data_IF_188955580240
#
_entry.id   IF_188955580240
#
_cell.length_a   1.000
_cell.length_b   1.000
_cell.length_c   1.000
_cell.angle_alpha   90.00
_cell.angle_beta   90.00
_cell.angle_gamma   90.00
#
_symmetry.space_group_name_H-M   'P 1'
#
loop_
_entity.id
_entity.type
_entity.pdbx_description
1 polymer ?
#
# COMPACT_ATOMS: atom_id res chain seq x y z
N UNK A 1 18.19 26.53 -18.70
CA UNK A 1 16.50 26.49 -18.92
C UNK A 1 16.73 24.93 -18.58
N UNK A 2 15.31 24.69 -18.16
CA UNK A 2 15.20 23.65 -17.23
C UNK A 2 15.01 22.34 -18.10
N UNK A 3 15.36 20.83 -17.85
CA UNK A 3 14.40 19.55 -18.40
C UNK A 3 14.15 18.96 -17.21
N UNK A 4 13.32 18.59 -16.37
CA UNK A 4 13.10 17.59 -15.69
C UNK A 4 12.42 16.78 -16.17
N UNK A 5 12.93 15.40 -16.11
CA UNK A 5 12.23 14.64 -17.14
C UNK A 5 11.42 14.01 -16.70
N UNK A 6 9.93 14.24 -16.49
CA UNK A 6 9.16 14.01 -15.70
C UNK A 6 8.26 12.14 -16.44
N UNK A 7 8.54 10.95 -15.67
CA UNK A 7 8.02 9.78 -15.86
C UNK A 7 6.91 10.13 -15.61
N UNK A 8 6.11 10.52 -16.57
CA UNK A 8 4.32 10.09 -17.05
C UNK A 8 4.29 8.41 -16.60
N UNK A 9 3.69 8.03 -15.63
CA UNK A 9 3.12 6.44 -15.43
C UNK A 9 1.78 6.30 -16.18
N UNK A 10 1.84 6.73 -17.26
CA UNK A 10 0.23 5.56 -17.74
C UNK A 10 -0.24 4.57 -17.20
N UNK A 11 -1.36 5.51 -15.90
CA UNK A 11 -2.41 4.35 -15.29
C UNK A 11 -3.67 3.62 -16.71
N UNK A 12 -3.24 2.72 -17.38
CA UNK A 12 -4.17 2.00 -18.35
C UNK A 12 -5.14 1.17 -16.99
N UNK A 13 -6.47 1.91 -16.88
CA UNK A 13 -7.23 1.64 -16.36
C UNK A 13 -7.83 0.09 -17.32
N UNK A 14 -7.50 -1.15 -16.22
CA UNK A 14 -8.08 -2.01 -16.42
C UNK A 14 -9.18 -2.35 -16.17
N UNK A 15 -10.43 -2.54 -16.83
CA UNK A 15 -11.52 -2.72 -16.07
C UNK A 15 -11.45 -4.22 -16.63
N UNK A 16 -10.63 -5.46 -16.08
CA UNK A 16 -10.66 -6.56 -15.47
C UNK A 16 -11.32 -6.64 -14.16
N UNK A 17 -11.92 -8.03 -13.46
CA UNK A 17 -11.57 -7.98 -12.19
C UNK A 17 -10.73 -8.60 -11.42
N UNK A 18 -9.63 -7.33 -11.02
CA UNK A 18 -9.01 -7.41 -9.95
C UNK A 18 -9.84 -7.67 -8.71
N UNK A 19 -9.42 -8.18 -7.69
CA UNK A 19 -10.28 -8.39 -6.43
C UNK A 19 -9.75 -7.72 -5.57
N UNK A 20 -9.73 -5.82 -6.01
CA UNK A 20 -9.46 -5.25 -5.08
C UNK A 20 -10.44 -5.17 -3.42
N UNK A 21 -9.71 -5.30 -2.51
CA UNK A 21 -10.50 -5.31 -1.54
C UNK A 21 -9.87 -5.30 0.04
N UNK A 22 -10.39 -5.46 0.96
CA UNK A 22 -10.51 -5.11 2.36
C UNK A 22 -10.52 -6.99 2.54
N UNK A 23 -9.76 -8.02 2.90
CA UNK A 23 -9.93 -9.58 2.82
C UNK A 23 -10.48 -9.51 4.83
N UNK A 24 -11.40 -10.25 5.29
CA UNK A 24 -11.48 -11.11 6.42
C UNK A 24 -10.16 -10.96 7.51
N UNK A 25 -10.10 -10.75 8.34
CA UNK A 25 -8.64 -10.89 9.52
C UNK A 25 -9.29 -12.99 9.89
N UNK A 26 -8.74 -13.59 9.45
CA UNK A 26 -8.33 -14.85 9.93
C UNK A 26 -7.46 -15.55 11.15
N UNK A 27 -7.46 -14.74 12.36
CA UNK A 27 -6.37 -14.98 13.46
C UNK A 27 -5.93 -16.93 13.51
N UNK A 28 -4.45 -16.87 13.62
CA UNK A 28 -3.64 -15.58 14.53
C UNK A 28 -3.12 -15.01 13.31
N UNK A 29 -3.02 -16.00 12.07
CA UNK A 29 -1.81 -15.68 11.18
C UNK A 29 -1.90 -14.40 10.11
N UNK A 30 -3.18 -14.63 9.77
CA UNK A 30 -3.95 -14.03 8.53
C UNK A 30 -4.41 -12.56 9.15
N UNK A 31 -4.00 -11.11 10.09
CA UNK A 31 -4.16 -10.35 10.59
C UNK A 31 -3.12 -9.42 9.99
N UNK A 32 -3.70 -8.17 10.73
CA UNK A 32 -2.79 -6.45 10.56
C UNK A 32 -1.52 -7.02 11.48
N UNK A 33 -1.24 -7.42 12.08
CA UNK A 33 -0.24 -7.03 13.08
C UNK A 33 0.36 -8.84 12.69
N UNK A 34 -0.23 -9.76 13.04
CA UNK A 34 0.81 -11.03 12.28
C UNK A 34 1.38 -10.46 10.73
N UNK A 35 0.94 -10.01 9.91
CA UNK A 35 1.64 -9.74 8.13
C UNK A 35 2.47 -8.74 8.99
N UNK A 36 2.21 -7.53 9.30
CA UNK A 36 3.73 -6.29 9.98
C UNK A 36 4.44 -7.01 10.36
N UNK A 37 4.34 -7.89 11.82
CA UNK A 37 5.40 -8.39 12.11
C UNK A 37 6.15 -9.69 11.41
N UNK A 38 5.49 -10.29 10.38
CA UNK A 38 6.20 -11.04 9.54
C UNK A 38 7.37 -10.33 9.27
N UNK A 39 8.70 -10.79 9.04
CA UNK A 39 9.48 -10.58 8.14
C UNK A 39 9.73 -11.19 6.70
N UNK A 40 8.82 -12.12 6.50
CA UNK A 40 8.83 -12.74 4.82
C UNK A 40 7.94 -12.69 3.87
N UNK A 41 6.95 -11.29 4.68
CA UNK A 41 5.75 -10.89 3.85
C UNK A 41 6.17 -10.01 2.95
N UNK A 42 5.77 -9.88 2.10
CA UNK A 42 5.34 -8.51 0.82
C UNK A 42 4.41 -7.57 1.51
N UNK A 43 4.37 -6.43 2.57
CA UNK A 43 3.93 -5.70 2.95
C UNK A 43 4.18 -3.84 3.38
N UNK A 44 3.17 -3.39 3.32
CA UNK A 44 2.91 -1.89 3.41
C UNK A 44 1.78 -1.95 4.90
N UNK A 45 2.79 -1.56 6.04
CA UNK A 45 2.00 -1.73 7.17
C UNK A 45 1.29 0.33 7.32
N UNK A 46 0.47 0.31 8.02
CA UNK A 46 -0.33 1.66 8.31
C UNK A 46 -1.30 1.71 9.58
N UNK A 47 -0.88 2.97 10.24
CA UNK A 47 -2.30 3.85 11.33
C UNK A 47 -2.63 4.65 10.18
N UNK A 48 -3.94 4.69 11.02
CA UNK A 48 -4.71 5.84 10.43
C UNK A 48 -5.82 6.18 11.70
N UNK A 49 -5.93 7.59 11.58
CA UNK A 49 -7.42 8.42 11.90
C UNK A 49 -8.64 8.46 10.89
N UNK A 50 -8.09 8.07 9.77
CA UNK A 50 -9.32 8.21 8.40
C UNK A 50 -10.19 7.28 8.65
N UNK A 51 -11.65 7.67 9.44
CA UNK A 51 -12.88 7.03 9.58
C UNK A 51 -13.53 6.08 8.26
N UNK A 52 -13.64 6.59 7.39
CA UNK A 52 -13.81 5.93 6.31
C UNK A 52 -12.63 5.08 5.48
N UNK A 53 -12.29 3.73 5.47
CA UNK A 53 -11.24 3.56 4.81
C UNK A 53 -12.26 2.25 3.34
N UNK A 54 -13.23 2.63 3.04
CA UNK A 54 -14.07 2.60 2.06
C UNK A 54 -13.29 2.59 0.76
N UNK A 55 -12.63 1.65 0.06
CA UNK A 55 -11.34 1.87 -1.26
C UNK A 55 -12.88 2.81 -2.13
N UNK A 56 -11.52 4.27 -2.88
CA UNK A 56 -12.27 4.23 -4.00
C UNK A 56 -11.97 4.31 -5.23
N UNK A 57 -12.61 5.17 -6.56
CA UNK A 57 -12.66 4.24 -7.78
C UNK A 57 -10.69 3.86 -8.08
N UNK A 58 -10.03 2.95 -9.03
CA UNK A 58 -9.00 2.62 -9.23
C UNK A 58 -7.91 2.04 -8.50
N UNK A 59 -9.11 1.89 -6.79
CA UNK A 59 -8.00 1.02 -6.44
C UNK A 59 -7.72 -0.64 -6.80
N UNK A 60 -6.63 -0.93 -6.35
CA UNK A 60 -6.14 -2.48 -6.57
C UNK A 60 -5.40 -3.18 -5.48
N UNK A 61 -5.72 -3.87 -4.50
CA UNK A 61 -5.05 -4.30 -3.61
C UNK A 61 -5.32 -5.28 -2.97
N UNK A 62 -4.76 -6.56 -2.18
CA UNK A 62 -5.53 -7.06 -1.41
C UNK A 62 -4.63 -6.34 0.09
N UNK A 63 -5.32 -6.89 1.39
CA UNK A 63 -5.50 -5.64 2.58
C UNK A 63 -5.88 -6.08 3.46
N UNK A 64 -5.87 -5.94 4.66
CA UNK A 64 -6.93 -6.66 5.98
C UNK A 64 -6.90 -4.41 6.76
N UNK A 65 -8.06 -4.48 7.64
CA UNK A 65 -8.10 -3.94 8.37
C UNK A 65 -8.25 -4.25 10.14
N UNK A 66 -7.61 -3.36 10.42
CA UNK A 66 -7.69 -3.95 12.00
C UNK A 66 -9.43 -4.29 12.56
N UNK A 67 -9.77 -4.62 13.68
CA UNK A 67 -10.73 -4.45 13.80
C UNK A 67 -11.68 -3.01 15.06
N UNK A 68 -10.73 -2.50 15.09
CA UNK A 68 -10.43 -0.70 15.55
C UNK A 68 -10.33 0.55 14.50
N UNK A 69 -10.17 -0.17 12.94
CA UNK A 69 -10.22 0.39 12.16
C UNK A 69 -8.82 1.34 11.99
N UNK A 70 -7.71 1.44 13.18
CA UNK A 70 -7.33 2.02 13.52
C UNK A 70 -6.00 2.27 12.68
N UNK A 71 -5.34 0.60 12.54
CA UNK A 71 -4.51 -0.02 11.36
C UNK A 71 -4.81 -0.67 10.28
N UNK A 72 -4.44 -1.05 8.68
CA UNK A 72 -4.37 -1.65 8.11
C UNK A 72 -3.30 -2.15 7.33
N UNK A 73 -3.34 -3.10 6.86
CA UNK A 73 -1.72 -3.90 6.05
C UNK A 73 -2.20 -3.89 4.36
N UNK A 74 -1.82 -4.02 3.46
CA UNK A 74 -1.57 -4.14 1.93
C UNK A 74 -0.32 -5.03 2.08
N UNK A 75 -0.83 -6.33 1.31
CA UNK A 75 0.44 -7.20 1.06
C UNK A 75 -0.17 -7.72 -0.13
N UNK A 76 1.45 -8.07 -0.80
CA UNK A 76 1.54 -8.55 -2.26
C UNK A 76 0.34 -10.08 -2.41
N UNK A 77 -0.17 -10.52 -3.17
CA UNK A 77 -1.21 -11.46 -3.74
C UNK A 77 -0.42 -12.17 -4.94
N UNK A 78 -1.52 -11.95 -6.01
CA UNK A 78 -1.10 -12.12 -7.59
C UNK A 78 -0.22 -11.25 -8.14
N UNK A 79 -0.60 -9.94 -7.99
CA UNK A 79 -0.14 -8.44 -8.68
C UNK A 79 1.01 -8.19 -7.91
N UNK A 80 2.16 -7.74 -8.98
CA UNK A 80 3.38 -7.42 -9.06
C UNK A 80 3.18 -5.44 -8.54
N UNK A 81 2.08 -4.90 -8.32
CA UNK A 81 1.85 -3.43 -7.89
C UNK A 81 0.56 -3.81 -7.16
N UNK A 82 0.64 -2.65 -6.58
CA UNK A 82 -1.47 -2.39 -5.51
C UNK A 82 -1.37 -0.88 -5.71
N UNK A 83 -2.47 -0.19 -5.69
CA UNK A 83 -3.24 1.12 -5.64
C UNK A 83 -4.37 0.93 -4.83
N UNK A 84 -4.31 1.95 -3.70
CA UNK A 84 -5.53 2.27 -2.81
C UNK A 84 -5.88 3.43 -2.90
N UNK A 85 -6.65 4.28 -3.12
CA UNK A 85 -7.45 5.35 -2.83
C UNK A 85 -8.16 5.34 -1.71
N UNK A 86 -7.75 5.85 -0.96
CA UNK A 86 -9.01 5.93 0.72
C UNK A 86 -8.41 7.69 1.20
N UNK A 87 -9.79 7.92 1.71
CA UNK A 87 -9.97 9.55 2.18
C UNK A 87 -9.24 10.76 1.37
N UNK A 88 -8.18 11.33 1.21
CA UNK A 88 -7.60 12.31 0.49
C UNK A 88 -6.00 11.62 -0.04
N UNK A 89 -5.79 10.36 0.30
CA UNK A 89 -4.53 9.46 -0.27
C UNK A 89 -4.71 9.10 -1.68
N UNK A 90 -3.70 8.41 -2.01
CA UNK A 90 -3.84 7.20 -3.06
C UNK A 90 -2.43 6.83 -2.57
N UNK A 91 -2.24 5.79 -2.35
CA UNK A 91 -1.01 4.77 -1.67
C UNK A 91 -1.33 3.47 -2.56
N UNK A 92 0.16 3.67 -3.53
CA UNK A 92 0.92 2.92 -4.42
C UNK A 92 2.01 2.21 -4.07
N UNK A 93 2.46 0.76 -4.33
CA UNK A 93 3.00 0.22 -4.39
C UNK A 93 3.64 -0.93 -5.16
N UNK A 94 5.25 -1.08 -4.72
CA UNK A 94 5.80 -1.82 -6.58
C UNK A 94 6.55 -2.96 -5.52
N UNK A 95 5.81 -4.39 -5.40
CA UNK A 95 6.39 -5.41 -4.64
C UNK A 95 7.42 -5.83 -5.18
N UNK A 96 7.54 -5.91 -6.22
CA UNK A 96 9.38 -6.34 -7.11
C UNK A 96 10.21 -5.03 -6.95
N UNK A 97 10.73 -4.06 -5.83
CA UNK A 97 11.78 -3.58 -5.57
C UNK A 97 12.73 -3.89 -4.65
N UNK A 98 14.08 -3.93 -4.99
CA UNK A 98 15.48 -4.19 -4.45
C UNK A 98 15.80 -3.21 -3.66
N UNK A 99 16.06 -3.58 -2.33
CA UNK A 99 16.76 -2.60 -1.39
C UNK A 99 18.04 -2.43 -1.38
N UNK A 100 18.96 -1.84 -0.22
CA UNK A 100 20.06 -2.12 0.04
C UNK A 100 20.13 -3.36 0.15
N UNK A 101 21.59 -4.21 -0.38
CA UNK A 101 22.05 -5.68 0.21
C UNK A 101 21.32 -7.03 -0.77
N UNK A 102 20.77 -6.48 -1.86
CA UNK A 102 20.18 -7.63 -2.67
C UNK A 102 18.38 -8.36 -1.84
N UNK A 103 18.18 -7.67 -0.97
CA UNK A 103 16.76 -7.50 -0.11
C UNK A 103 15.47 -7.40 -0.54
N UNK A 104 14.72 -7.99 -0.68
CA UNK A 104 13.35 -7.87 -1.59
C UNK A 104 12.24 -6.87 -0.74
N UNK A 105 12.25 -6.07 -1.12
CA UNK A 105 11.43 -4.43 -0.40
C UNK A 105 10.24 -4.59 -1.06
N UNK A 106 9.29 -3.80 -0.85
CA UNK A 106 8.32 -3.02 -1.62
C UNK A 106 8.38 -1.38 -1.44
N UNK A 107 8.31 -0.66 -2.38
CA UNK A 107 8.54 0.75 -2.75
C UNK A 107 6.91 1.16 -2.62
N UNK A 108 6.68 1.78 -1.68
CA UNK A 108 5.60 2.45 -1.07
C UNK A 108 5.95 3.94 -1.32
N UNK A 109 4.50 4.40 -1.97
CA UNK A 109 4.52 5.78 -2.37
C UNK A 109 2.99 6.17 -2.01
N UNK A 110 3.00 7.24 -1.31
CA UNK A 110 1.90 8.04 -0.71
C UNK A 110 1.97 9.12 -1.16
N UNK A 111 0.40 9.76 -2.28
CA UNK A 111 0.23 11.19 -2.36
C UNK A 111 -1.09 11.35 -2.05
N UNK A 112 -1.33 12.71 -2.01
CA UNK A 112 -2.53 13.34 -2.03
C UNK A 112 -3.25 13.19 -3.22
N UNK A 113 -4.54 12.89 -3.44
CA UNK A 113 -5.48 12.90 -4.68
C UNK A 113 -5.30 14.03 -5.11
N UNK A 114 -4.95 15.55 -4.77
CA UNK A 114 -4.35 16.73 -5.43
C UNK A 114 -3.12 15.84 -6.46
N UNK A 115 -2.29 15.14 -6.02
CA UNK A 115 -1.15 15.09 -6.85
C UNK A 115 0.17 15.38 -6.03
N UNK A 116 0.14 15.47 -4.53
CA UNK A 116 1.41 16.12 -3.50
C UNK A 116 1.74 15.01 -3.22
N UNK A 117 2.86 14.80 -3.14
CA UNK A 117 4.09 13.61 -2.99
C UNK A 117 3.87 14.09 -0.99
N UNK A 118 3.26 13.22 -0.55
CA UNK A 118 3.05 13.18 0.89
C UNK A 118 4.61 12.25 1.88
N UNK A 119 4.85 11.26 1.04
CA UNK A 119 5.93 9.97 1.42
C UNK A 119 6.26 9.08 0.53
N UNK A 120 7.21 8.98 0.71
CA UNK A 120 7.99 7.69 -0.55
C UNK A 120 9.18 6.81 0.44
N UNK A 121 8.70 5.34 0.71
CA UNK A 121 9.64 4.74 1.14
C UNK A 121 9.59 3.11 0.64
N UNK A 122 11.09 2.31 1.16
CA UNK A 122 11.24 1.24 1.11
C UNK A 122 10.62 0.42 2.73
N UNK A 123 9.54 -0.14 2.00
CA UNK A 123 9.37 -1.94 3.48
C UNK A 123 9.62 -2.47 3.30
N UNK A 124 10.75 -2.91 3.77
CA UNK A 124 11.83 -4.77 3.67
C UNK A 124 11.35 -5.52 4.36
N UNK A 125 12.41 -6.21 5.45
CA UNK A 125 11.96 -7.53 6.38
C UNK A 125 11.48 -7.09 7.01
N UNK A 126 11.91 -5.52 8.08
CA UNK A 126 10.94 -4.95 9.15
C UNK A 126 10.04 -3.89 8.45
N UNK A 127 9.03 -4.36 8.69
CA UNK A 127 7.82 -3.32 8.08
C UNK A 127 7.83 -2.38 8.95
N UNK A 128 7.91 -1.03 7.75
CA UNK A 128 7.73 0.52 8.52
C UNK A 128 6.36 0.83 8.47
N UNK A 129 6.08 1.03 9.80
CA UNK A 129 4.46 1.67 9.84
C UNK A 129 4.45 2.95 9.86
N UNK A 130 3.73 3.09 8.67
CA UNK A 130 3.31 4.99 8.16
C UNK A 130 2.29 5.52 8.64
N UNK A 131 1.97 6.51 9.19
CA UNK A 131 1.02 7.13 9.59
C UNK A 131 0.20 7.92 8.24
N UNK A 132 -1.14 7.28 8.38
CA UNK A 132 -2.20 8.16 7.50
C UNK A 132 -2.69 8.96 8.32
N UNK A 133 -2.76 10.60 8.24
CA UNK A 133 -3.56 11.26 9.11
C UNK A 133 -4.92 11.81 8.28
N UNK A 134 -5.89 12.08 9.21
CA UNK A 134 -6.78 12.56 8.36
C UNK A 134 -6.85 13.42 7.57
#
# INVERSE_FOLDING_TARGET
MKTFTSVMLMATAFAGLVRAGWNPQQPPNYTVSAYCANANAERACFTTDIGDLTPGPGSHFSGFISDDRKSFVLYQDQDSTASLVVGKYIININWATSGNNGQTCCAVDVQTQDGQDVSNYLSCAQAKWFNLPA
#
